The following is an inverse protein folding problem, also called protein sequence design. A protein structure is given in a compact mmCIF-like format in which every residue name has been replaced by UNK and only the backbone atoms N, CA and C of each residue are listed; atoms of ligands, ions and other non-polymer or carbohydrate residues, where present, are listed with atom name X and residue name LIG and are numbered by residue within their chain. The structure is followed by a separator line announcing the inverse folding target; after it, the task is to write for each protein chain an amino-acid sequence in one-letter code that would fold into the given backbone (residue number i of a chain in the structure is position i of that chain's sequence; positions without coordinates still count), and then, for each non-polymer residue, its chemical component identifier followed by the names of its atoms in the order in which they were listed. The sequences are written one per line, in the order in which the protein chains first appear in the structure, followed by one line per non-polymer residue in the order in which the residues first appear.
data_IF_041926467984
#
_entry.id   IF_041926467984
#
_cell.length_a   1.000
_cell.length_b   1.000
_cell.length_c   1.000
_cell.angle_alpha   90.00
_cell.angle_beta   90.00
_cell.angle_gamma   90.00
#
_symmetry.space_group_name_H-M   'P 1'
#
loop_
_entity.id
_entity.type
_entity.pdbx_description
1 polymer ?
#
# COMPACT_ATOMS: atom_id res chain seq x y z
N UNK A 1 -10.01 -5.26 -7.81
CA UNK A 1 -9.79 -6.40 -6.87
C UNK A 1 -9.78 -7.50 -7.70
N UNK A 2 -8.49 -8.13 -8.02
CA UNK A 2 -7.72 -8.95 -8.51
C UNK A 2 -7.21 -10.06 -7.51
N UNK A 3 -8.31 -10.54 -6.73
CA UNK A 3 -7.72 -11.38 -5.11
C UNK A 3 -7.30 -12.40 -6.14
N UNK A 4 -5.81 -12.79 -6.83
CA UNK A 4 -5.51 -14.09 -7.18
C UNK A 4 -4.41 -13.62 -6.58
N UNK A 5 -4.13 -15.04 -5.27
CA UNK A 5 -3.28 -15.45 -4.96
C UNK A 5 -2.53 -16.24 -5.84
N UNK A 6 -2.23 -15.10 -6.61
CA UNK A 6 -0.68 -15.40 -7.56
C UNK A 6 0.54 -16.56 -6.94
N UNK A 7 0.52 -18.06 -7.31
CA UNK A 7 1.14 -18.19 -7.04
C UNK A 7 2.94 -17.99 -7.13
N UNK A 8 3.78 -17.94 -6.38
CA UNK A 8 4.95 -17.29 -5.52
C UNK A 8 5.64 -16.71 -6.51
N UNK A 9 5.95 -17.15 -7.33
CA UNK A 9 6.96 -16.95 -9.06
C UNK A 9 6.32 -16.61 -10.35
N UNK A 10 4.80 -16.45 -10.65
CA UNK A 10 4.56 -16.09 -12.08
C UNK A 10 4.92 -14.83 -12.37
N UNK A 11 5.14 -14.71 -13.73
CA UNK A 11 6.41 -13.59 -14.20
C UNK A 11 5.53 -12.27 -14.14
N UNK A 12 4.25 -12.71 -14.67
CA UNK A 12 3.09 -11.51 -14.75
C UNK A 12 2.75 -10.78 -13.66
N UNK A 13 3.05 -11.60 -12.33
CA UNK A 13 3.10 -10.97 -10.91
C UNK A 13 4.30 -10.36 -10.52
N UNK A 14 4.46 -8.29 -10.42
CA UNK A 14 5.43 -7.86 -10.32
C UNK A 14 5.18 -7.15 -8.94
N UNK A 15 4.09 -7.21 -8.56
CA UNK A 15 3.28 -6.26 -6.97
C UNK A 15 2.90 -7.49 -6.34
N UNK A 16 2.80 -7.04 -5.09
CA UNK A 16 1.61 -7.47 -4.06
C UNK A 16 0.44 -6.68 -4.11
N UNK A 17 -0.88 -6.83 -4.33
CA UNK A 17 -1.42 -5.84 -3.39
C UNK A 17 -2.89 -5.89 -4.87
N UNK A 18 -3.83 -5.37 -4.96
CA UNK A 18 -4.25 -4.05 -4.06
C UNK A 18 -4.72 -4.56 -3.03
N UNK A 19 -3.64 -3.77 -2.18
CA UNK A 19 -3.83 -4.15 -0.59
C UNK A 19 -3.50 -2.66 0.40
N UNK A 20 -5.04 -2.64 1.24
CA UNK A 20 -4.59 -1.51 2.19
C UNK A 20 -5.83 -1.13 2.59
N UNK A 21 -6.19 0.27 3.05
CA UNK A 21 -7.16 0.52 4.29
C UNK A 21 -8.16 1.49 3.69
N UNK A 22 -9.42 1.09 3.44
CA UNK A 22 -10.15 2.41 3.04
C UNK A 22 -11.75 2.29 4.09
N UNK A 23 -11.23 2.92 4.89
CA UNK A 23 -12.40 3.55 5.82
C UNK A 23 -13.61 3.99 5.67
N UNK A 24 -13.82 4.52 4.11
CA UNK A 24 -14.65 5.30 3.77
C UNK A 24 -16.18 4.14 3.57
N UNK A 25 -15.59 2.91 2.95
CA UNK A 25 -16.55 2.18 3.06
C UNK A 25 -16.46 0.84 3.83
N UNK A 26 -15.95 1.38 5.43
CA UNK A 26 -15.72 0.66 6.49
C UNK A 26 -15.61 -0.97 6.53
N UNK A 27 -14.64 -1.33 5.33
CA UNK A 27 -13.62 -2.66 5.26
C UNK A 27 -12.27 -1.89 6.12
N UNK A 28 -12.07 -2.77 7.32
CA UNK A 28 -11.20 -2.09 8.41
C UNK A 28 -10.55 -4.03 8.11
N UNK A 29 -9.54 -4.54 7.25
CA UNK A 29 -8.96 -5.79 7.13
C UNK A 29 -8.21 -6.03 7.83
N UNK A 30 -8.01 -7.26 9.14
CA UNK A 30 -6.78 -7.59 10.01
C UNK A 30 -5.82 -8.48 9.02
N UNK A 31 -6.01 -8.22 7.79
CA UNK A 31 -5.06 -8.66 6.19
C UNK A 31 -4.13 -7.72 5.88
N UNK A 32 -4.25 -6.28 6.33
CA UNK A 32 -3.34 -5.63 5.37
C UNK A 32 -1.51 -5.99 6.26
N UNK A 33 -1.90 -5.98 7.30
CA UNK A 33 -0.82 -6.52 7.76
C UNK A 33 0.38 -7.67 6.81
N UNK A 34 -0.84 -8.87 7.16
CA UNK A 34 -0.35 -10.12 6.53
C UNK A 34 0.40 -9.71 4.70
N UNK A 35 -0.53 -8.77 4.12
CA UNK A 35 -0.24 -8.77 2.81
C UNK A 35 1.53 -7.69 2.91
N UNK A 36 1.88 -7.01 4.06
CA UNK A 36 2.89 -5.94 4.15
C UNK A 36 3.87 -7.38 4.27
N UNK A 37 3.39 -8.40 5.32
CA UNK A 37 4.91 -9.48 5.67
C UNK A 37 4.81 -10.00 4.57
N UNK A 38 3.88 -10.48 3.70
CA UNK A 38 4.23 -11.35 2.76
C UNK A 38 4.71 -10.63 1.36
N UNK A 39 4.85 -9.06 1.10
CA UNK A 39 5.39 -8.30 0.29
C UNK A 39 6.98 -8.33 0.82
N UNK A 40 7.43 -8.21 2.19
CA UNK A 40 8.55 -8.05 2.42
C UNK A 40 8.97 -9.93 2.32
N UNK A 41 8.65 -10.63 2.54
CA UNK A 41 9.08 -12.50 2.34
C UNK A 41 9.23 -12.48 0.41
N UNK A 42 8.39 -12.30 0.02
CA UNK A 42 8.87 -11.83 -1.66
C UNK A 42 9.71 -11.08 -2.03
N UNK A 43 9.74 -9.94 -1.28
CA UNK A 43 10.68 -8.82 -1.66
C UNK A 43 10.17 -8.39 -3.07
N UNK A 44 8.89 -8.02 -3.09
CA UNK A 44 7.74 -7.41 -4.24
C UNK A 44 7.41 -5.99 -3.74
N UNK A 45 7.81 -5.07 -4.51
CA UNK A 45 7.07 -4.17 -4.25
C UNK A 45 5.17 -4.38 -3.91
N UNK A 46 4.78 -3.02 -3.22
CA UNK A 46 3.70 -3.06 -2.69
C UNK A 46 2.75 -1.71 -3.69
N UNK A 47 1.27 -2.27 -3.70
CA UNK A 47 0.69 -1.17 -4.46
C UNK A 47 -0.84 -1.13 -3.76
N UNK A 48 -0.91 -0.08 -3.29
CA UNK A 48 -1.43 0.33 -1.84
C UNK A 48 -2.57 1.43 -1.94
N UNK A 49 -3.57 0.63 -1.51
CA UNK A 49 -5.14 1.99 -1.84
C UNK A 49 -5.15 2.43 -0.09
N UNK A 50 -5.05 3.68 0.47
CA UNK A 50 -5.84 4.28 1.34
C UNK A 50 -7.23 4.90 0.79
N UNK A 51 -7.70 5.29 2.00
CA UNK A 51 -8.87 6.06 1.90
C UNK A 51 -9.26 6.32 3.11
N UNK A 52 -9.05 7.97 4.09
CA UNK A 52 -8.96 8.36 5.08
C UNK A 52 -8.47 7.28 6.43
N UNK A 53 -7.42 6.36 5.85
CA UNK A 53 -6.74 5.82 6.51
C UNK A 53 -4.95 5.98 6.80
N UNK A 54 -4.61 7.52 6.74
CA UNK A 54 -3.40 7.75 6.53
C UNK A 54 -2.69 7.46 7.82
N UNK A 55 -2.87 7.59 9.03
CA UNK A 55 -2.51 7.33 10.09
C UNK A 55 -2.23 6.05 10.68
N UNK A 56 -2.82 4.99 10.23
CA UNK A 56 -3.05 3.63 10.57
C UNK A 56 -2.14 2.79 9.59
N UNK A 57 -2.18 3.18 8.35
CA UNK A 57 -1.41 2.98 7.19
C UNK A 57 -0.10 3.18 7.21
N UNK A 58 0.53 4.56 7.91
CA UNK A 58 1.62 5.36 7.79
C UNK A 58 2.23 4.32 9.03
N UNK A 59 1.36 4.00 10.18
CA UNK A 59 2.36 2.99 11.58
C UNK A 59 2.42 1.74 11.20
N UNK A 60 1.35 0.95 10.06
CA UNK A 60 1.76 -0.49 9.82
C UNK A 60 3.12 -0.62 8.75
N UNK A 61 3.26 0.45 7.87
CA UNK A 61 4.64 0.77 6.98
C UNK A 61 5.68 1.44 7.91
N UNK A 62 5.83 1.44 8.96
CA UNK A 62 6.63 2.32 9.88
C UNK A 62 7.01 0.83 10.94
N UNK A 63 6.24 0.32 10.97
CA UNK A 63 6.73 -1.23 11.94
C UNK A 63 7.41 -1.72 11.21
N UNK A 64 7.14 -2.00 9.65
CA UNK A 64 7.79 -3.13 8.83
C UNK A 64 9.28 -2.65 8.59
N UNK A 65 9.57 -1.44 8.75
CA UNK A 65 10.54 -0.81 8.84
C UNK A 65 11.42 -0.93 7.48
N UNK A 66 13.03 -1.50 7.53
CA UNK A 66 13.84 -1.34 6.43
C UNK A 66 13.60 -2.83 5.84
N UNK A 67 12.66 -3.75 5.76
CA UNK A 67 12.66 -4.81 5.30
C UNK A 67 11.29 -4.63 4.29
N UNK A 68 10.61 -3.59 4.08
CA UNK A 68 9.54 -3.06 3.30
C UNK A 68 10.31 -3.23 1.92
N UNK A 69 9.62 -3.59 1.00
CA UNK A 69 10.34 -3.30 -0.42
C UNK A 69 9.68 -1.73 -0.63
N UNK A 70 10.02 -1.30 -2.19
CA UNK A 70 9.12 -0.19 -2.63
C UNK A 70 8.16 -0.05 -2.20
N UNK A 71 7.25 1.04 -2.32
CA UNK A 71 5.53 0.76 -2.23
C UNK A 71 4.93 2.18 -3.08
N UNK A 72 4.26 1.73 -3.83
CA UNK A 72 3.13 2.96 -4.25
C UNK A 72 1.93 2.92 -3.62
N UNK A 73 1.85 4.26 -3.40
CA UNK A 73 0.33 5.19 -2.57
C UNK A 73 -0.02 4.94 -4.30
N UNK A 74 -1.64 4.66 -4.65
CA UNK A 74 -2.00 4.56 -5.57
C UNK A 74 -3.28 5.49 -5.60
N UNK A 75 -3.94 6.35 -6.55
CA UNK A 75 -4.92 6.83 -6.04
C UNK A 75 -4.96 7.72 -5.02
N UNK A 76 -3.91 8.66 -4.29
CA UNK A 76 -4.28 9.39 -3.62
C UNK A 76 -5.08 10.74 -3.59
N UNK A 77 -6.06 10.69 -2.63
CA UNK A 77 -6.71 11.82 -2.27
C UNK A 77 -6.55 12.00 -1.04
N UNK A 78 -5.44 11.84 -0.55
CA UNK A 78 -4.71 12.79 0.71
C UNK A 78 -4.22 14.15 1.12
N UNK A 79 -4.15 15.06 1.93
CA UNK A 79 -3.68 16.03 1.99
C UNK A 79 -1.81 16.08 1.87
N UNK A 80 -1.30 17.84 1.23
CA UNK A 80 -0.11 17.44 0.76
C UNK A 80 0.64 16.92 1.95
N UNK A 81 0.52 17.34 3.38
CA UNK A 81 1.16 17.12 4.43
C UNK A 81 1.83 15.45 4.59
N UNK A 82 0.51 14.96 4.19
CA UNK A 82 0.41 13.04 4.05
C UNK A 82 1.42 12.78 2.86
N UNK A 83 0.90 13.62 1.77
CA UNK A 83 1.72 13.41 0.63
C UNK A 83 3.58 12.95 0.55
N UNK A 84 3.94 14.41 1.75
CA UNK A 84 5.18 14.71 2.16
C UNK A 84 6.09 13.55 2.88
N UNK A 85 4.98 12.95 3.71
CA UNK A 85 5.09 12.01 4.53
C UNK A 85 5.91 10.88 3.96
N UNK A 86 4.78 9.92 3.09
CA UNK A 86 5.21 9.40 2.25
C UNK A 86 6.39 9.52 1.42
N UNK A 87 6.82 10.64 0.50
CA UNK A 87 7.72 10.76 0.04
C UNK A 87 9.28 10.84 1.41
N UNK A 88 8.55 11.47 2.67
CA UNK A 88 10.08 11.20 3.28
C UNK A 88 10.35 9.64 3.70
N UNK A 89 9.58 9.08 3.69
CA UNK A 89 9.24 7.69 3.88
C UNK A 89 10.08 6.92 2.53
N UNK A 90 10.40 7.17 1.25
CA UNK A 90 10.73 7.05 0.30
C UNK A 90 9.73 5.94 -0.53
N UNK A 91 8.59 6.26 0.06
CA UNK A 91 7.54 5.74 -1.33
C UNK A 91 6.75 6.39 -2.37
N UNK A 92 6.06 5.76 -3.18
CA UNK A 92 5.63 6.88 -4.51
C UNK A 92 4.63 6.96 -4.37
N UNK A 93 3.62 8.20 -5.25
CA UNK A 93 2.23 8.52 -4.54
C UNK A 93 1.93 8.39 -6.32
N UNK A 94 0.80 7.61 -6.14
CA UNK A 94 0.49 7.89 -7.74
C UNK A 94 -1.16 8.73 -7.96
N UNK A 95 -0.85 9.81 -8.41
CA UNK A 95 -2.01 10.73 -8.90
C UNK A 95 -2.90 10.41 -10.20
N UNK A 96 -4.23 10.02 -9.74
CA UNK A 96 -5.39 9.66 -10.90
C UNK A 96 -6.08 11.29 -11.49
N UNK A 97 -6.98 10.99 -12.10
CA UNK A 97 -8.44 11.79 -12.34
C UNK A 97 -8.74 12.10 -11.54
N UNK A 98 -8.97 11.64 -10.13
CA UNK A 98 -10.01 11.74 -8.78
C UNK A 98 -9.47 13.38 -8.52
N UNK A 99 -7.96 13.52 -8.67
CA UNK A 99 -7.24 14.97 -8.00
C UNK A 99 -8.12 16.29 -8.44
N UNK A 100 -9.12 16.51 -8.82
CA UNK A 100 -9.72 17.56 -9.29
C UNK A 100 -10.63 18.08 -8.88
#
# INVERSE_FOLDING_TARGET
MITGTCEKSHEQCVAVGECGLDFNRNFSPQDVQKEVELACELNKPLFIHEREAHEDMVRILSDAGERLPPAVIHCFTGTEDEAKKYVDMGYYIGLTGEVT
#
